data_IF_628768463314
#
_entry.id   IF_628768463314
#
_cell.length_a   1.000
_cell.length_b   1.000
_cell.length_c   1.000
_cell.angle_alpha   90.00
_cell.angle_beta   90.00
_cell.angle_gamma   90.00
#
_symmetry.space_group_name_H-M   'P 1'
#
loop_
_entity.id
_entity.type
_entity.pdbx_description
1 polymer ?
#
# COMPACT_ATOMS: atom_id res chain seq x y z
N UNK A 1 6.55 -11.19 49.26
CA UNK A 1 6.46 -12.43 47.93
C UNK A 1 8.05 -12.81 47.44
N UNK A 2 7.95 -14.06 47.66
CA UNK A 2 9.66 -14.31 47.10
C UNK A 2 9.99 -14.24 45.85
N UNK A 3 10.23 -14.16 44.90
CA UNK A 3 10.77 -14.18 43.47
C UNK A 3 10.03 -15.74 42.96
N UNK A 4 10.45 -16.68 43.26
CA UNK A 4 10.27 -17.48 42.61
C UNK A 4 8.42 -18.34 42.80
N UNK A 5 7.82 -17.62 43.61
CA UNK A 5 6.24 -17.49 43.62
C UNK A 5 5.81 -16.43 42.95
N UNK A 6 6.13 -15.42 42.57
CA UNK A 6 6.18 -14.60 41.96
C UNK A 6 6.07 -15.12 40.68
N UNK A 7 7.31 -15.46 39.64
CA UNK A 7 7.21 -16.16 38.64
C UNK A 7 6.55 -17.58 38.52
N UNK A 8 6.17 -18.46 39.48
CA UNK A 8 5.25 -19.18 39.05
C UNK A 8 3.54 -18.38 38.92
N UNK A 9 3.49 -17.77 39.82
CA UNK A 9 2.31 -16.88 39.24
C UNK A 9 1.63 -16.25 38.27
N UNK A 10 2.83 -15.90 37.54
CA UNK A 10 2.53 -15.46 36.21
C UNK A 10 2.55 -16.49 35.39
N UNK A 11 4.08 -17.78 35.95
CA UNK A 11 3.89 -18.73 34.56
C UNK A 11 2.58 -19.70 34.70
N UNK A 12 1.92 -19.08 35.64
CA UNK A 12 0.38 -20.05 35.72
C UNK A 12 -1.02 -18.76 35.01
N UNK A 13 -0.90 -17.99 35.19
CA UNK A 13 -1.70 -16.48 34.76
C UNK A 13 -1.56 -16.73 33.33
N UNK A 14 -0.17 -16.59 32.42
CA UNK A 14 0.15 -17.01 31.32
C UNK A 14 -0.66 -18.15 30.65
N UNK A 15 -0.38 -19.18 31.33
CA UNK A 15 -0.86 -20.20 31.02
C UNK A 15 -2.42 -20.45 31.45
N UNK A 16 -3.20 -19.73 32.30
CA UNK A 16 -4.79 -20.40 32.06
C UNK A 16 -5.18 -18.81 31.24
N UNK A 17 -4.58 -17.85 30.66
CA UNK A 17 -4.50 -16.55 29.88
C UNK A 17 -4.64 -17.63 28.17
N UNK A 18 -4.10 -18.76 28.16
CA UNK A 18 -3.61 -19.42 27.03
C UNK A 18 -4.96 -20.13 26.72
N UNK A 19 -5.32 -20.47 28.07
CA UNK A 19 -6.07 -22.11 27.80
C UNK A 19 -7.29 -21.22 27.55
N UNK A 20 -7.80 -19.73 28.58
CA UNK A 20 -9.02 -19.30 28.62
C UNK A 20 -9.24 -19.03 26.58
N UNK A 21 -8.04 -18.23 26.12
CA UNK A 21 -8.00 -17.92 24.80
C UNK A 21 -8.36 -19.02 23.75
N UNK A 22 -8.17 -20.55 24.53
CA UNK A 22 -8.31 -21.78 23.62
C UNK A 22 -9.38 -21.84 23.27
N UNK A 23 -10.35 -21.36 24.37
CA UNK A 23 -12.15 -21.37 24.36
C UNK A 23 -12.72 -20.92 23.71
N UNK A 24 -12.09 -19.79 23.49
CA UNK A 24 -13.45 -18.26 22.59
C UNK A 24 -13.35 -19.18 21.35
N UNK A 25 -14.85 -18.76 20.75
CA UNK A 25 -15.08 -18.89 19.39
C UNK A 25 -13.89 -18.63 18.69
N UNK A 26 -13.61 -19.73 17.78
CA UNK A 26 -12.23 -18.92 17.13
C UNK A 26 -12.65 -17.86 15.78
N UNK A 27 -13.84 -17.03 15.48
CA UNK A 27 -13.84 -15.81 15.11
C UNK A 27 -13.46 -14.84 16.28
N UNK A 28 -13.69 -14.91 17.32
CA UNK A 28 -13.51 -13.73 18.66
C UNK A 28 -11.99 -14.02 18.75
N UNK A 29 -11.61 -15.14 19.18
CA UNK A 29 -10.22 -15.42 19.21
C UNK A 29 -9.35 -14.95 18.21
N UNK A 30 -9.30 -14.92 16.95
CA UNK A 30 -8.69 -14.02 16.00
C UNK A 30 -8.85 -12.76 15.88
N UNK A 31 -10.12 -12.06 15.96
CA UNK A 31 -9.63 -11.05 15.96
C UNK A 31 -9.19 -10.03 17.36
N UNK A 32 -9.42 -10.71 18.16
CA UNK A 32 -8.25 -10.16 19.78
C UNK A 32 -7.18 -10.53 19.23
N UNK A 33 -6.66 -11.59 18.56
CA UNK A 33 -4.99 -11.67 18.06
C UNK A 33 -4.99 -10.39 17.28
N UNK A 34 -5.50 -10.43 16.37
CA UNK A 34 -5.64 -9.23 15.49
C UNK A 34 -5.23 -7.57 15.84
N UNK A 35 -6.55 -7.58 16.90
CA UNK A 35 -6.52 -6.06 17.97
C UNK A 35 -5.33 -6.15 18.41
N UNK A 36 -4.94 -6.97 19.05
CA UNK A 36 -3.51 -7.19 20.00
C UNK A 36 -2.00 -7.24 19.27
N UNK A 37 -2.23 -7.69 18.03
CA UNK A 37 -1.18 -7.32 17.20
C UNK A 37 -0.89 -6.09 16.67
N UNK A 38 -2.06 -5.65 16.35
CA UNK A 38 -2.16 -4.43 16.04
C UNK A 38 -1.79 -3.09 16.78
N UNK A 39 -2.45 -3.63 17.79
CA UNK A 39 -1.95 -2.30 19.05
C UNK A 39 -0.59 -2.79 19.24
N UNK A 40 0.05 -3.39 19.86
CA UNK A 40 1.25 -4.00 19.86
C UNK A 40 2.06 -2.95 18.83
N UNK A 41 1.92 -3.37 17.79
CA UNK A 41 2.28 -2.53 17.09
C UNK A 41 2.50 -0.82 16.90
N UNK A 42 1.10 -0.55 17.05
CA UNK A 42 0.55 0.78 17.70
C UNK A 42 1.63 1.41 18.31
N UNK A 43 1.84 0.81 19.77
CA UNK A 43 2.60 1.23 20.62
C UNK A 43 3.81 0.75 20.54
N UNK A 44 4.56 0.08 19.45
CA UNK A 44 6.06 0.23 18.93
C UNK A 44 6.07 1.60 18.31
N UNK A 45 5.07 1.74 17.31
CA UNK A 45 5.37 2.99 16.42
C UNK A 45 5.43 4.16 17.03
N UNK A 46 4.82 4.34 17.72
CA UNK A 46 4.64 5.78 18.96
C UNK A 46 5.69 5.60 19.98
N UNK A 47 6.50 4.73 20.37
CA UNK A 47 7.52 4.99 21.25
C UNK A 47 9.37 5.01 20.47
N UNK A 48 8.66 4.65 19.34
CA UNK A 48 9.96 4.38 18.29
C UNK A 48 9.80 5.85 17.10
N UNK A 49 8.86 6.36 17.45
CA UNK A 49 8.42 7.83 15.91
C UNK A 49 9.59 7.87 15.40
N UNK A 50 10.52 8.99 16.41
CA UNK A 50 12.18 9.31 16.14
C UNK A 50 12.74 8.54 14.93
N UNK A 51 12.83 7.18 15.81
CA UNK A 51 13.42 6.40 15.02
C UNK A 51 13.28 6.00 13.58
N UNK A 52 11.55 5.60 13.59
CA UNK A 52 10.91 5.33 12.50
C UNK A 52 11.46 6.10 11.26
N UNK A 53 11.22 8.14 11.58
CA UNK A 53 11.06 8.89 10.52
C UNK A 53 12.62 9.15 10.38
N UNK A 54 13.99 8.60 11.54
CA UNK A 54 15.41 8.83 11.04
C UNK A 54 15.33 7.80 9.67
N UNK A 55 15.31 6.90 9.97
CA UNK A 55 15.01 5.51 9.13
C UNK A 55 13.96 6.03 7.65
N UNK A 56 12.96 6.45 7.51
CA UNK A 56 12.32 7.21 6.54
C UNK A 56 12.98 8.28 5.86
N UNK A 57 13.64 9.04 6.41
CA UNK A 57 14.55 9.84 5.58
C UNK A 57 15.19 9.09 4.79
N UNK A 58 16.18 8.19 5.03
CA UNK A 58 16.60 7.34 4.08
C UNK A 58 16.17 6.40 3.26
N UNK A 59 15.37 6.02 3.43
CA UNK A 59 14.52 4.60 2.89
C UNK A 59 14.22 5.46 1.33
N UNK A 60 12.92 6.31 1.44
CA UNK A 60 12.83 6.85 -0.01
C UNK A 60 13.81 7.86 -0.22
N UNK A 61 14.86 8.13 0.51
CA UNK A 61 15.87 9.41 -0.15
C UNK A 61 17.11 9.11 -1.19
N UNK A 62 16.77 7.74 -1.65
CA UNK A 62 17.67 7.27 -2.66
C UNK A 62 17.28 7.33 -3.53
N UNK A 63 17.29 8.32 -4.62
CA UNK A 63 16.43 8.58 -6.07
C UNK A 63 16.66 7.16 -6.65
N UNK A 64 17.52 6.19 -6.56
CA UNK A 64 17.10 4.94 -7.31
C UNK A 64 16.12 4.52 -7.05
N UNK A 65 15.96 3.61 -5.97
CA UNK A 65 15.19 2.82 -5.21
C UNK A 65 13.10 4.11 -5.75
N UNK A 66 13.11 5.34 -5.56
CA UNK A 66 12.34 5.88 -5.52
C UNK A 66 11.95 5.74 -7.28
N UNK A 67 12.52 5.52 -8.16
CA UNK A 67 12.54 5.87 -9.50
C UNK A 67 12.40 4.12 -10.07
N UNK A 68 13.12 3.31 -9.47
CA UNK A 68 12.77 1.77 -9.63
C UNK A 68 11.40 1.67 -9.10
N UNK A 69 11.06 1.99 -7.70
CA UNK A 69 9.77 1.75 -7.26
C UNK A 69 8.53 2.27 -7.91
N UNK A 70 8.98 3.56 -8.62
CA UNK A 70 7.59 4.17 -8.85
C UNK A 70 7.28 3.66 -10.80
N UNK A 71 8.58 3.55 -11.02
CA UNK A 71 9.02 2.84 -12.66
C UNK A 71 7.57 1.25 -12.76
N UNK A 72 7.88 0.75 -11.60
CA UNK A 72 7.78 -1.16 -11.16
C UNK A 72 5.71 -0.70 -11.01
N UNK A 73 5.66 0.65 -10.37
CA UNK A 73 4.23 0.38 -9.90
C UNK A 73 3.56 1.41 -11.48
N UNK A 74 4.15 1.96 -12.11
CA UNK A 74 3.70 2.26 -13.24
C UNK A 74 3.55 1.34 -14.31
N UNK A 75 4.20 0.44 -14.47
CA UNK A 75 4.21 -0.66 -15.22
C UNK A 75 3.46 -1.42 -14.87
N UNK A 76 2.79 -1.93 -13.43
CA UNK A 76 1.79 -2.73 -12.64
C UNK A 76 0.48 -1.97 -13.10
N UNK A 77 0.20 -0.60 -12.87
CA UNK A 77 -1.32 0.09 -13.30
C UNK A 77 -1.43 0.18 -14.51
N UNK A 78 -0.30 0.10 -15.45
CA UNK A 78 -0.56 0.12 -16.91
C UNK A 78 -1.29 -1.32 -17.42
N UNK A 79 -0.62 -2.02 -16.89
CA UNK A 79 -1.30 -3.54 -17.28
C UNK A 79 -2.68 -3.81 -16.43
N UNK A 80 -3.16 -3.27 -15.26
CA UNK A 80 -3.97 -3.29 -14.21
C UNK A 80 -4.99 -2.73 -15.28
N UNK A 81 -4.95 -1.55 -15.86
CA UNK A 81 -5.50 -0.69 -16.58
C UNK A 81 -6.36 -1.33 -17.65
N UNK A 82 -4.71 -2.05 -18.86
CA UNK A 82 -5.27 -2.65 -19.74
C UNK A 82 -5.91 -3.98 -19.31
N UNK A 83 -6.24 -4.56 -18.31
CA UNK A 83 -6.41 -5.70 -18.10
C UNK A 83 -8.37 -5.75 -18.08
N UNK A 84 -8.10 -4.27 -17.07
CA UNK A 84 -9.85 -4.18 -16.65
C UNK A 84 -10.82 -3.39 -17.97
N UNK A 85 -9.72 -2.48 -18.27
CA UNK A 85 -10.81 -1.61 -19.67
C UNK A 85 -10.42 -1.94 -20.51
N UNK A 86 -9.10 -2.83 -20.93
CA UNK A 86 -8.98 -3.28 -22.66
C UNK A 86 -8.59 -1.86 -23.34
N UNK A 87 -8.00 -1.10 -22.55
CA UNK A 87 -7.31 0.25 -23.15
C UNK A 87 -6.15 -0.03 -23.95
N UNK A 88 -5.82 0.35 -24.53
CA UNK A 88 -3.99 -0.18 -25.56
C UNK A 88 -3.34 0.80 -24.58
N UNK A 89 -1.84 0.67 -24.35
CA UNK A 89 -1.07 1.06 -23.84
C UNK A 89 -0.64 2.59 -23.74
N UNK A 90 -0.86 2.57 -25.48
CA UNK A 90 0.08 4.34 -26.04
C UNK A 90 -1.27 5.41 -25.96
N UNK A 91 -1.99 4.46 -25.20
CA UNK A 91 -3.27 5.78 -25.22
C UNK A 91 -3.38 5.90 -23.27
N UNK A 92 -2.45 5.40 -22.57
CA UNK A 92 -2.10 5.61 -21.29
C UNK A 92 -1.14 6.43 -20.54
N UNK A 93 -0.97 8.12 -20.55
CA UNK A 93 -0.09 8.61 -20.94
C UNK A 93 0.44 8.90 -19.78
N UNK A 94 -0.78 9.45 -18.88
CA UNK A 94 -1.18 10.25 -17.96
C UNK A 94 -1.37 9.32 -16.50
N UNK A 95 -2.34 8.45 -16.80
CA UNK A 95 -3.22 7.65 -15.39
C UNK A 95 -2.08 7.22 -15.04
N UNK A 96 -1.34 6.12 -15.81
CA UNK A 96 -0.72 4.68 -15.58
C UNK A 96 0.33 5.86 -14.22
N UNK A 97 1.28 6.60 -14.77
CA UNK A 97 1.93 7.64 -13.90
C UNK A 97 1.35 8.17 -12.88
N UNK A 98 0.28 8.69 -12.89
CA UNK A 98 -0.48 9.36 -11.63
C UNK A 98 -0.51 7.87 -10.11
N UNK A 99 -0.95 6.91 -11.18
CA UNK A 99 -1.44 5.99 -10.64
C UNK A 99 -0.91 5.26 -9.80
N UNK A 100 0.55 5.19 -11.15
CA UNK A 100 1.93 4.69 -10.68
C UNK A 100 2.49 5.00 -9.21
N UNK A 101 2.62 6.34 -9.22
CA UNK A 101 3.06 7.00 -7.78
C UNK A 101 2.01 6.99 -7.08
N UNK A 102 0.81 7.13 -6.61
CA UNK A 102 -0.35 6.63 -5.93
C UNK A 102 0.32 5.14 -5.64
N UNK A 103 0.22 3.90 -6.49
CA UNK A 103 0.76 2.64 -5.92
C UNK A 103 1.63 2.64 -4.98
N UNK A 104 2.84 3.91 -5.79
CA UNK A 104 4.36 3.34 -4.85
C UNK A 104 4.48 3.56 -3.70
N UNK A 105 3.51 4.37 -3.15
CA UNK A 105 3.71 4.99 -1.42
C UNK A 105 2.92 3.41 -0.75
N UNK A 106 2.09 2.64 -0.64
CA UNK A 106 1.96 1.20 -0.07
C UNK A 106 2.63 0.20 -0.69
N UNK A 107 2.82 0.11 -1.56
CA UNK A 107 4.13 -0.60 -1.82
C UNK A 107 5.31 -0.73 -1.89
N UNK A 108 5.57 0.84 -1.24
CA UNK A 108 6.78 0.89 -0.33
C UNK A 108 6.65 0.91 1.15
N UNK A 109 5.43 1.08 1.34
CA UNK A 109 5.06 0.76 2.86
C UNK A 109 5.57 -1.03 2.90
N UNK A 110 4.80 -1.61 2.20
CA UNK A 110 4.91 -3.68 2.32
C UNK A 110 6.32 -3.62 2.30
N UNK A 111 7.00 -3.32 1.36
CA UNK A 111 8.50 -3.37 1.33
C UNK A 111 9.28 -3.12 2.47
N UNK A 112 8.75 -2.05 3.33
CA UNK A 112 9.33 -1.62 4.66
C UNK A 112 9.17 -3.17 5.63
N UNK A 113 7.81 -3.21 5.53
CA UNK A 113 7.18 -4.37 6.75
C UNK A 113 8.03 -5.67 6.31
N UNK A 114 7.68 -6.20 4.99
CA UNK A 114 8.68 -6.81 4.54
C UNK A 114 9.98 -7.32 5.01
N UNK A 115 10.66 -5.88 5.05
CA UNK A 115 12.07 -5.48 5.47
C UNK A 115 12.54 -5.94 6.61
N UNK A 116 11.54 -5.59 7.43
CA UNK A 116 11.72 -5.52 9.44
C UNK A 116 11.04 -6.52 9.73
N UNK A 117 10.68 -7.73 8.82
CA UNK A 117 10.29 -8.95 9.17
C UNK A 117 11.65 -10.03 9.05
N UNK A 118 12.40 -9.70 7.98
CA UNK A 118 14.09 -10.33 7.65
C UNK A 118 14.57 -10.72 8.77
N UNK A 119 15.46 -11.77 9.25
CA UNK A 119 16.41 -12.39 9.89
C UNK A 119 17.34 -11.29 10.01
N UNK A 120 18.18 -10.64 11.30
CA UNK A 120 19.04 -10.18 11.09
C UNK A 120 20.18 -10.12 10.32
N UNK A 121 20.81 -11.70 10.07
CA UNK A 121 21.38 -11.49 9.02
C UNK A 121 21.49 -10.77 7.92
N UNK A 122 20.59 -11.23 7.29
CA UNK A 122 19.99 -10.41 5.97
C UNK A 122 19.89 -9.33 5.93
N UNK A 123 19.50 -8.53 6.75
CA UNK A 123 19.17 -6.99 7.25
C UNK A 123 20.73 -6.32 7.34
N UNK A 124 21.44 -7.15 7.86
CA UNK A 124 23.31 -6.86 8.15
C UNK A 124 23.74 -6.86 6.79
N UNK A 125 23.39 -8.00 6.18
CA UNK A 125 24.08 -8.37 4.96
C UNK A 125 23.49 -7.19 3.93
N UNK A 126 22.44 -6.76 3.62
CA UNK A 126 21.95 -6.05 3.07
C UNK A 126 21.80 -3.92 3.56
N UNK A 127 22.19 -3.86 4.46
CA UNK A 127 22.70 -2.61 5.20
C UNK A 127 24.82 -2.64 4.97
N UNK A 128 25.30 -3.51 4.58
CA UNK A 128 26.81 -3.74 4.74
C UNK A 128 26.85 -2.97 3.22
N UNK A 129 25.52 -2.97 2.46
CA UNK A 129 25.19 -2.05 1.03
C UNK A 129 25.59 -0.60 0.91
N UNK A 130 25.03 0.02 2.26
CA UNK A 130 24.74 1.58 2.18
C UNK A 130 25.99 1.76 3.56
N UNK A 131 26.72 1.83 3.37
CA UNK A 131 27.92 3.31 4.13
C UNK A 131 27.54 4.18 4.42
N UNK A 132 27.09 4.59 5.19
CA UNK A 132 26.61 6.03 5.99
C UNK A 132 25.56 6.29 6.70
N UNK A 133 24.36 5.25 7.15
CA UNK A 133 23.75 5.53 8.27
C UNK A 133 23.99 5.74 9.16
N UNK A 134 23.56 7.08 9.77
CA UNK A 134 23.90 7.67 10.94
C UNK A 134 23.25 6.74 12.25
N UNK A 135 24.24 6.49 13.41
CA UNK A 135 23.42 5.71 14.57
C UNK A 135 22.39 5.61 14.79
N UNK A 136 21.38 4.92 14.66
CA UNK A 136 19.78 5.40 14.82
C UNK A 136 19.94 5.19 16.54
N UNK A 137 19.17 6.03 16.89
CA UNK A 137 18.74 5.93 18.28
C UNK A 137 18.32 4.91 18.74
N UNK A 138 18.21 4.56 20.17
CA UNK A 138 18.22 2.94 20.59
C UNK A 138 17.01 2.42 20.55
N UNK A 139 16.71 1.30 20.25
CA UNK A 139 15.37 0.52 20.20
C UNK A 139 14.39 0.85 21.63
N UNK A 140 13.41 1.20 21.82
CA UNK A 140 12.48 0.59 22.55
C UNK A 140 11.63 -0.17 22.10
N UNK A 141 11.35 -1.29 23.26
CA UNK A 141 10.37 -2.40 22.98
C UNK A 141 11.08 -3.08 21.79
N UNK A 142 12.28 -3.94 21.54
CA UNK A 142 12.36 -4.68 20.59
C UNK A 142 11.17 -5.83 20.29
N UNK A 143 11.05 -6.06 21.18
CA UNK A 143 10.03 -7.55 20.96
C UNK A 143 8.51 -7.14 20.34
N UNK A 144 8.84 -5.89 20.20
CA UNK A 144 6.99 -5.35 19.01
C UNK A 144 7.96 -5.17 17.56
N UNK A 145 8.76 -5.13 17.35
CA UNK A 145 9.75 -4.74 16.01
C UNK A 145 8.38 -5.75 14.98
N UNK A 146 8.17 -7.13 15.35
CA UNK A 146 7.48 -7.91 14.18
C UNK A 146 5.93 -7.46 14.06
N UNK A 147 5.09 -7.05 15.58
CA UNK A 147 4.27 -7.19 15.07
C UNK A 147 3.87 -5.86 14.70
N UNK A 148 4.65 -4.52 14.38
CA UNK A 148 4.49 -3.56 13.81
C UNK A 148 4.80 -3.54 12.33
N UNK A 149 5.94 -4.47 12.09
CA UNK A 149 6.34 -4.54 10.76
C UNK A 149 4.77 -5.79 9.66
N UNK A 150 4.26 -6.78 10.59
CA UNK A 150 3.34 -7.10 10.39
C UNK A 150 1.76 -6.49 10.16
N UNK A 151 1.78 -5.19 10.86
CA UNK A 151 0.55 -4.44 10.93
C UNK A 151 0.65 -3.10 9.55
N UNK A 152 2.16 -2.89 9.39
CA UNK A 152 2.45 -2.23 8.14
C UNK A 152 2.23 -3.33 6.81
N UNK A 153 2.60 -4.21 6.66
CA UNK A 153 2.35 -4.89 5.50
C UNK A 153 0.61 -4.94 5.22
N UNK A 154 -0.17 -5.45 6.43
CA UNK A 154 -1.38 -5.43 6.39
C UNK A 154 -2.38 -4.44 5.92
N UNK A 155 -1.64 -3.15 6.38
CA UNK A 155 -2.07 -1.93 6.10
C UNK A 155 -1.62 -1.47 4.68
N UNK A 156 -0.75 -1.83 4.28
CA UNK A 156 -0.23 -1.63 2.63
C UNK A 156 -1.14 -2.26 2.17
N UNK A 157 -1.15 -3.97 2.42
CA UNK A 157 -2.49 -4.56 1.47
C UNK A 157 -3.82 -3.91 1.42
N UNK A 158 -4.51 -3.11 2.45
CA UNK A 158 -5.82 -3.26 2.48
C UNK A 158 -5.49 -1.73 1.57
N UNK A 159 -4.29 -0.57 1.81
CA UNK A 159 -4.55 0.44 0.80
C UNK A 159 -4.30 0.03 -0.73
N UNK A 160 -3.34 -0.96 -0.74
CA UNK A 160 -3.85 -0.98 -2.06
C UNK A 160 -4.78 -1.82 -2.74
N UNK A 161 -5.62 -2.65 -1.81
CA UNK A 161 -7.35 -3.21 -2.28
C UNK A 161 -7.94 -1.97 -2.44
N UNK A 162 -7.80 -0.97 -1.49
CA UNK A 162 -8.65 0.12 -1.67
C UNK A 162 -8.54 0.82 -2.85
N UNK A 163 -6.90 1.31 -3.50
CA UNK A 163 -6.38 1.83 -4.40
C UNK A 163 -7.05 1.05 -5.57
N UNK A 164 -7.05 -0.47 -5.89
CA UNK A 164 -7.75 -1.58 -6.88
C UNK A 164 -9.15 -1.09 -7.60
N UNK A 165 -9.98 -1.25 -5.90
CA UNK A 165 -11.10 -0.32 -6.51
C UNK A 165 -11.79 1.06 -7.04
N UNK A 166 -10.28 1.60 -6.72
CA UNK A 166 -10.52 3.28 -7.09
C UNK A 166 -9.59 3.24 -8.48
N UNK A 167 -9.42 2.30 -9.49
CA UNK A 167 -8.55 2.56 -10.40
C UNK A 167 -9.30 3.19 -10.99
N UNK A 168 -10.12 3.29 -11.74
CA UNK A 168 -11.52 3.82 -12.83
C UNK A 168 -11.65 5.36 -12.91
N UNK A 169 -10.93 5.87 -11.59
CA UNK A 169 -10.76 7.03 -11.70
C UNK A 169 -9.46 7.81 -12.14
N UNK A 170 -8.27 7.10 -12.30
CA UNK A 170 -7.57 7.12 -12.96
C UNK A 170 -7.41 7.52 -14.77
N UNK A 171 -8.58 7.23 -14.78
CA UNK A 171 -8.90 7.38 -16.06
C UNK A 171 -9.06 9.27 -16.92
N UNK A 172 -9.45 9.39 -15.91
CA UNK A 172 -9.68 11.05 -15.76
C UNK A 172 -8.89 11.82 -16.29
N UNK A 173 -7.63 11.44 -15.97
CA UNK A 173 -6.53 12.17 -16.03
C UNK A 173 -6.18 12.02 -17.96
N UNK A 174 -6.25 11.01 -18.26
CA UNK A 174 -6.62 10.85 -19.59
C UNK A 174 -7.56 11.07 -20.72
N UNK A 175 -8.39 11.58 -20.19
CA UNK A 175 -9.84 12.24 -20.65
C UNK A 175 -9.64 13.51 -21.50
N UNK A 176 -10.27 13.77 -22.41
CA UNK A 176 -10.06 15.30 -22.92
C UNK A 176 -11.76 15.61 -23.59
N UNK A 177 -11.67 16.59 -22.94
CA UNK A 177 -13.18 17.31 -23.60
C UNK A 177 -13.36 17.48 -25.45
N UNK A 178 -12.05 17.39 -26.19
CA UNK A 178 -12.30 17.51 -27.00
C UNK A 178 -11.10 15.90 -28.26
N UNK A 179 -11.74 15.20 -28.62
CA UNK A 179 -11.04 14.29 -29.52
C UNK A 179 -11.60 13.74 -30.49
N UNK A 180 -10.74 12.77 -31.43
CA UNK A 180 -10.91 12.27 -32.87
C UNK A 180 -12.49 11.03 -32.52
N UNK A 181 -12.41 11.11 -31.02
CA UNK A 181 -13.62 10.47 -30.98
C UNK A 181 -15.19 11.13 -30.19
N UNK A 182 -15.21 12.20 -30.50
CA UNK A 182 -16.27 12.53 -30.18
C UNK A 182 -16.23 14.96 -30.03
N UNK A 183 -17.68 15.22 -30.67
CA UNK A 183 -17.75 16.47 -30.07
C UNK A 183 -17.33 16.91 -29.16
N UNK A 184 -17.23 18.61 -28.46
CA UNK A 184 -17.52 18.95 -27.69
C UNK A 184 -18.13 19.17 -26.87
N UNK A 185 -19.18 18.49 -25.65
CA UNK A 185 -20.31 18.70 -24.95
C UNK A 185 -19.70 18.60 -23.93
N UNK A 186 -20.68 19.68 -22.99
CA UNK A 186 -20.45 19.59 -21.89
C UNK A 186 -21.07 19.02 -21.06
N UNK A 187 -19.42 18.44 -20.31
CA UNK A 187 -19.60 17.25 -18.27
C UNK A 187 -19.36 16.39 -19.42
N UNK A 188 -19.05 15.79 -20.70
CA UNK A 188 -18.66 14.94 -21.05
C UNK A 188 -16.79 15.09 -21.67
N UNK A 189 -16.37 13.95 -21.42
CA UNK A 189 -14.95 13.68 -21.62
C UNK A 189 -14.74 12.32 -22.66
N UNK A 190 -13.92 12.38 -23.43
CA UNK A 190 -13.28 11.13 -24.07
C UNK A 190 -12.13 10.46 -24.03
N UNK A 191 -11.90 9.33 -23.76
CA UNK A 191 -10.87 8.47 -23.74
C UNK A 191 -10.58 7.37 -24.79
N UNK A 192 -9.51 7.42 -25.57
CA UNK A 192 -9.56 6.55 -26.74
C UNK A 192 -9.09 5.07 -25.89
N UNK A 193 -9.77 4.03 -26.57
CA UNK A 193 -9.31 3.06 -25.91
C UNK A 193 -8.68 2.23 -27.17
N UNK A 194 -8.80 2.34 -28.13
CA UNK A 194 -7.93 1.68 -29.21
C UNK A 194 -8.39 2.40 -30.65
N UNK A 195 -7.83 1.92 -31.65
CA UNK A 195 -7.57 2.90 -33.03
C UNK A 195 -9.39 2.92 -33.38
N UNK A 196 -10.09 2.28 -33.23
CA UNK A 196 -11.85 1.66 -33.37
C UNK A 196 -13.09 2.22 -32.15
N UNK A 197 -12.28 2.07 -30.94
CA UNK A 197 -13.24 2.09 -30.07
C UNK A 197 -12.76 3.42 -29.28
N UNK A 198 -13.71 3.90 -28.32
CA UNK A 198 -13.19 5.14 -27.56
C UNK A 198 -14.46 5.05 -26.55
N UNK A 199 -13.92 5.16 -25.46
CA UNK A 199 -15.18 5.96 -23.92
C UNK A 199 -15.24 6.82 -23.47
N UNK A 200 -16.69 7.37 -23.63
CA UNK A 200 -17.43 8.75 -23.11
C UNK A 200 -17.74 8.31 -21.78
N UNK A 201 -16.57 9.33 -21.38
CA UNK A 201 -17.13 9.79 -19.42
C UNK A 201 -17.84 10.98 -19.27
N UNK A 202 -19.24 10.19 -18.94
CA UNK A 202 -19.90 11.61 -18.22
C UNK A 202 -19.89 11.61 -17.18
N UNK A 203 -19.79 12.67 -16.63
CA UNK A 203 -20.41 13.27 -14.97
C UNK A 203 -19.28 14.41 -14.57
N UNK A 204 -19.90 14.56 -13.26
CA UNK A 204 -18.72 16.19 -12.42
C UNK A 204 -17.64 15.15 -11.99
N UNK A 205 -16.25 15.51 -12.40
CA UNK A 205 -15.19 14.45 -11.22
C UNK A 205 -15.32 15.50 -10.32
N UNK A 206 -15.92 16.34 -9.93
CA UNK A 206 -15.46 17.26 -7.98
C UNK A 206 -16.59 16.16 -7.49
N UNK A 207 -17.74 15.51 -8.06
CA UNK A 207 -18.90 14.82 -7.45
C UNK A 207 -18.25 13.14 -7.12
N UNK A 208 -17.09 13.00 -7.50
CA UNK A 208 -16.54 11.26 -8.02
C UNK A 208 -17.68 10.75 -8.73
N UNK A 209 -18.56 11.19 -8.97
CA UNK A 209 -19.76 10.33 -10.09
C UNK A 209 -19.43 10.11 -11.79
N UNK A 210 -18.83 9.21 -12.34
CA UNK A 210 -18.52 9.28 -13.46
C UNK A 210 -18.97 7.72 -13.97
N UNK A 211 -19.44 8.01 -15.50
CA UNK A 211 -19.82 6.64 -15.99
C UNK A 211 -19.21 6.50 -17.38
N UNK A 212 -18.72 5.13 -17.27
CA UNK A 212 -17.92 4.76 -18.73
C UNK A 212 -18.64 4.32 -20.02
N UNK A 213 -19.07 5.44 -20.98
CA UNK A 213 -19.76 4.55 -22.09
C UNK A 213 -19.06 4.11 -23.35
N UNK A 214 -18.48 2.43 -23.68
CA UNK A 214 -17.53 2.38 -24.71
C UNK A 214 -19.01 3.27 -25.96
N UNK A 215 -18.25 3.34 -26.57
CA UNK A 215 -18.64 3.95 -28.09
C UNK A 215 -18.08 3.58 -29.30
N UNK A 216 -18.18 3.05 -30.24
CA UNK A 216 -17.44 3.15 -31.65
C UNK A 216 -16.54 4.74 -31.86
N UNK A 217 -15.43 4.57 -32.56
CA UNK A 217 -14.72 5.88 -32.99
C UNK A 217 -15.49 5.83 -34.14
N UNK A 218 -15.78 7.44 -34.58
CA UNK A 218 -15.60 7.81 -35.53
C UNK A 218 -14.48 7.25 -36.52
N UNK A 219 -14.76 6.78 -37.35
CA UNK A 219 -12.98 6.18 -38.44
C UNK A 219 -12.27 7.40 -38.47
N UNK A 220 -11.33 7.73 -39.43
CA UNK A 220 -10.25 8.47 -39.14
C UNK A 220 -10.72 9.31 -40.31
#
# INVERSE_FOLDING_TARGET
MSKPVRDTLKLLLLLAGLWGFARLPPSLGANLILVGGLAAGGIYALLNLSRLFAFLSYWPGSLLYSVIVVYLCKMSAQRALNARFGIEVDYLDNAAVVYGALYSIPFSLMLLGVYLLLPQWLRRAAGRLRPGAAPAPAQKVPTFEPFFAAALVCCAGFALQQLDEGLEYALIVDAMPASNCGPVDAGTAWLRKNHSQCYRLQGNPFTGTFSLQQVDSPAP
#
